data_IF_431176311597
#
_entry.id   IF_431176311597
#
_cell.length_a   1.000
_cell.length_b   1.000
_cell.length_c   1.000
_cell.angle_alpha   90.00
_cell.angle_beta   90.00
_cell.angle_gamma   90.00
#
_symmetry.space_group_name_H-M   'P 1'
#
loop_
_entity.id
_entity.type
_entity.pdbx_description
1 polymer ?
#
# COMPACT_ATOMS: atom_id res chain seq x y z
N UNK A 1 -12.34 3.65 -9.17
CA UNK A 1 -13.10 3.49 -7.99
C UNK A 1 -14.25 2.33 -8.22
N UNK A 2 -14.43 1.37 -7.42
CA UNK A 2 -14.94 0.29 -7.10
C UNK A 2 -15.57 0.26 -5.76
N UNK A 3 -16.57 -0.26 -5.88
CA UNK A 3 -17.58 -0.46 -4.72
C UNK A 3 -17.91 -1.99 -4.23
N UNK A 4 -17.38 -1.84 -2.67
CA UNK A 4 -17.01 -3.09 -1.51
C UNK A 4 -17.78 -3.10 -0.43
N UNK A 5 -19.08 -3.54 -0.44
CA UNK A 5 -19.77 -3.68 0.95
C UNK A 5 -19.48 -2.17 1.77
N UNK A 6 -19.96 -1.04 1.75
CA UNK A 6 -19.91 0.06 2.05
C UNK A 6 -18.87 0.59 2.19
N UNK A 7 -17.89 0.16 1.85
CA UNK A 7 -16.71 1.24 0.96
C UNK A 7 -16.35 1.38 -0.57
N UNK A 8 -15.84 2.50 -0.70
CA UNK A 8 -15.28 2.57 -2.23
C UNK A 8 -13.84 2.43 -1.89
N UNK A 9 -13.17 1.93 -2.92
CA UNK A 9 -11.89 2.26 -3.06
C UNK A 9 -11.25 2.27 -4.59
N UNK A 10 -10.23 2.94 -4.65
CA UNK A 10 -9.27 3.50 -5.72
C UNK A 10 -8.03 3.34 -5.76
N UNK A 11 -7.21 3.00 -6.94
CA UNK A 11 -6.04 3.33 -7.11
C UNK A 11 -5.73 4.32 -7.73
N UNK A 12 -5.09 5.30 -7.32
CA UNK A 12 -4.57 6.97 -7.67
C UNK A 12 -3.54 6.92 -8.48
N UNK A 13 -2.75 5.61 -8.52
CA UNK A 13 -1.50 5.76 -9.55
C UNK A 13 0.09 5.20 -8.42
N UNK A 14 0.97 4.40 -8.66
CA UNK A 14 2.05 3.89 -8.41
C UNK A 14 1.99 3.28 -7.23
N UNK A 15 1.91 3.98 -6.27
CA UNK A 15 1.25 3.25 -4.44
C UNK A 15 -0.16 3.80 -3.80
N UNK A 16 -0.06 4.91 -4.24
CA UNK A 16 -1.28 5.60 -3.70
C UNK A 16 -2.71 5.12 -4.07
N UNK A 17 -3.71 4.62 -2.78
CA UNK A 17 -4.48 4.13 -2.53
C UNK A 17 -5.77 5.44 -1.41
N UNK A 18 -6.74 4.74 -2.23
CA UNK A 18 -7.53 5.36 -1.40
C UNK A 18 -8.87 4.56 -1.31
N UNK A 19 -9.40 4.46 0.33
CA UNK A 19 -10.34 3.69 0.96
C UNK A 19 -11.58 4.57 1.39
N UNK A 20 -12.91 4.86 0.68
CA UNK A 20 -13.52 5.73 1.29
C UNK A 20 -14.95 5.25 2.05
N UNK A 21 -15.13 4.94 3.66
CA UNK A 21 -16.69 4.69 4.05
C UNK A 21 -17.48 6.02 4.10
N UNK A 22 -18.78 5.87 4.51
CA UNK A 22 -19.58 6.95 5.12
C UNK A 22 -18.89 8.22 5.72
N UNK A 23 -17.88 8.15 6.31
CA UNK A 23 -17.86 9.50 7.40
C UNK A 23 -16.19 9.14 7.33
N UNK A 24 -15.52 8.44 6.53
CA UNK A 24 -13.86 8.06 7.12
C UNK A 24 -13.49 8.29 5.61
N UNK A 25 -12.35 8.49 5.05
CA UNK A 25 -11.39 8.67 4.07
C UNK A 25 -10.15 8.37 4.49
N UNK A 26 -9.33 7.02 4.01
CA UNK A 26 -7.80 6.49 4.72
C UNK A 26 -7.40 6.71 3.00
N UNK A 27 -5.94 7.35 3.27
CA UNK A 27 -5.23 7.03 2.54
C UNK A 27 -3.80 6.30 2.17
N UNK A 28 -3.32 5.44 1.48
CA UNK A 28 -2.27 4.19 1.78
C UNK A 28 -1.22 5.31 1.06
N UNK A 29 0.14 5.48 1.34
CA UNK A 29 0.92 6.09 0.38
C UNK A 29 0.88 7.11 -0.34
N UNK A 30 0.76 8.09 -0.14
CA UNK A 30 -0.23 9.62 -1.35
C UNK A 30 1.38 10.14 -1.59
N UNK A 31 1.55 10.39 -2.84
CA UNK A 31 3.10 10.61 -3.28
C UNK A 31 2.76 10.92 -4.33
N UNK A 32 4.25 10.93 -4.81
CA UNK A 32 4.46 11.24 -6.59
C UNK A 32 3.70 10.37 -7.59
N UNK A 33 3.67 10.50 -8.77
CA UNK A 33 3.23 9.42 -9.70
C UNK A 33 1.89 9.03 -9.37
N UNK A 34 1.06 9.55 -8.17
CA UNK A 34 -0.22 9.84 -7.65
C UNK A 34 -1.22 10.74 -7.54
N UNK A 35 -1.09 11.03 -6.74
CA UNK A 35 -1.66 12.46 -6.30
C UNK A 35 -0.87 13.62 -6.72
N UNK A 36 0.46 13.66 -6.88
CA UNK A 36 0.60 15.29 -7.10
C UNK A 36 0.41 15.86 -8.36
N UNK A 37 -0.08 15.39 -9.31
CA UNK A 37 0.07 16.04 -10.50
C UNK A 37 -1.81 16.17 -10.82
N UNK A 38 -2.52 17.13 -9.72
CA UNK A 38 -3.57 18.06 -10.00
C UNK A 38 -4.85 17.12 -9.45
N UNK A 39 -4.42 16.45 -8.43
CA UNK A 39 -5.30 15.74 -8.02
C UNK A 39 -6.15 16.66 -6.96
N UNK A 40 -7.28 16.61 -6.63
CA UNK A 40 -8.34 17.77 -5.89
C UNK A 40 -8.46 16.63 -4.34
N UNK A 41 -7.62 16.46 -3.55
CA UNK A 41 -7.53 16.09 -2.19
C UNK A 41 -8.17 17.04 -1.20
N UNK A 42 -7.45 16.76 0.29
CA UNK A 42 -7.41 17.09 1.29
C UNK A 42 -8.94 16.81 2.29
N UNK A 43 -9.37 15.55 1.86
CA UNK A 43 -10.52 14.43 2.15
C UNK A 43 -10.25 13.40 3.04
N UNK A 44 -9.00 13.08 3.25
CA UNK A 44 -8.21 12.06 4.10
C UNK A 44 -8.13 12.51 5.48
N UNK A 45 -9.15 11.72 6.30
CA UNK A 45 -9.09 11.68 7.57
C UNK A 45 -7.88 10.75 8.30
N UNK A 46 -7.37 9.88 7.40
CA UNK A 46 -6.35 8.96 8.15
C UNK A 46 -5.58 8.72 6.79
N UNK A 47 -3.84 9.06 7.42
CA UNK A 47 -3.09 9.08 6.24
C UNK A 47 -1.47 8.00 6.35
N UNK A 48 -2.10 6.60 5.82
CA UNK A 48 -0.84 5.52 6.27
C UNK A 48 0.43 5.62 5.71
N UNK A 49 1.44 5.72 6.18
CA UNK A 49 2.60 5.50 5.20
C UNK A 49 3.71 4.05 5.49
N UNK A 50 3.28 3.59 4.57
CA UNK A 50 4.56 2.25 4.39
C UNK A 50 5.86 2.06 4.62
N UNK A 51 6.92 3.39 4.10
CA UNK A 51 8.35 3.07 4.27
C UNK A 51 9.29 4.60 4.08
N UNK A 52 10.25 4.63 3.80
CA UNK A 52 11.05 5.68 3.28
C UNK A 52 10.40 6.13 1.77
N UNK A 53 10.48 4.99 1.10
CA UNK A 53 10.28 5.48 -0.47
C UNK A 53 8.95 6.30 -0.94
N UNK A 54 8.02 5.46 0.14
CA UNK A 54 6.67 6.34 -0.03
C UNK A 54 6.35 7.23 0.48
N UNK A 55 7.16 7.77 2.05
CA UNK A 55 7.41 9.47 2.29
C UNK A 55 7.31 9.94 1.64
N UNK A 56 6.60 10.91 1.45
CA UNK A 56 6.42 11.90 0.66
C UNK A 56 5.33 13.31 1.50
N UNK A 57 6.08 14.41 2.01
CA UNK A 57 5.28 15.14 2.55
C UNK A 57 4.25 16.46 1.47
N UNK A 58 4.47 16.04 0.71
CA UNK A 58 3.72 17.39 -0.65
C UNK A 58 2.61 16.36 -0.73
N UNK A 59 2.63 14.98 -0.87
CA UNK A 59 1.34 14.07 -1.22
C UNK A 59 0.60 13.71 -0.31
N UNK A 60 1.23 13.49 1.37
CA UNK A 60 0.25 13.89 2.35
C UNK A 60 -0.48 14.82 2.64
N UNK A 61 0.26 16.24 2.32
CA UNK A 61 -0.64 17.40 2.41
C UNK A 61 -1.10 17.80 1.25
N UNK A 62 -1.47 16.92 0.19
CA UNK A 62 -2.50 17.03 -1.03
C UNK A 62 -3.83 16.30 -0.58
N UNK A 63 -3.20 15.01 0.16
CA UNK A 63 -4.73 14.22 0.81
C UNK A 63 -5.16 14.36 2.09
N UNK A 64 -4.23 14.81 3.07
CA UNK A 64 -5.02 15.16 4.35
C UNK A 64 -5.66 15.97 4.61
N UNK A 65 -6.61 15.98 5.59
CA UNK A 65 -8.18 17.14 5.89
C UNK A 65 -6.83 17.74 6.89
N UNK A 66 -7.63 18.87 7.68
CA UNK A 66 -6.83 19.83 8.44
C UNK A 66 -6.64 19.44 9.63
N UNK A 67 -7.59 18.36 10.38
CA UNK A 67 -7.65 17.66 11.27
C UNK A 67 -7.02 16.03 11.23
N UNK A 68 -6.29 15.64 9.95
CA UNK A 68 -5.92 14.32 9.61
C UNK A 68 -5.06 14.06 10.71
N UNK A 69 -5.18 12.28 11.01
CA UNK A 69 -4.31 11.39 11.23
C UNK A 69 -3.39 10.82 10.81
N UNK A 70 -2.05 11.04 10.81
CA UNK A 70 -0.82 10.41 10.13
C UNK A 70 -0.95 8.94 10.82
N UNK A 71 -0.76 7.88 10.02
CA UNK A 71 -0.12 6.64 10.66
C UNK A 71 1.25 6.12 10.00
N UNK A 72 2.47 5.98 10.70
CA UNK A 72 3.50 6.24 10.21
C UNK A 72 4.26 5.17 10.93
N UNK A 73 5.33 3.87 9.55
CA UNK A 73 5.66 3.23 10.22
C UNK A 73 7.21 3.57 11.02
N UNK A 74 7.27 3.33 12.12
CA UNK A 74 8.41 3.11 12.98
C UNK A 74 9.78 3.61 11.97
N UNK A 75 10.05 2.91 11.46
CA UNK A 75 11.05 2.76 10.44
C UNK A 75 11.61 3.99 9.61
N UNK A 76 10.41 4.46 9.05
CA UNK A 76 10.65 5.86 8.54
C UNK A 76 11.63 6.60 9.21
N UNK A 77 13.12 6.79 7.99
CA UNK A 77 13.83 8.03 8.56
C UNK A 77 13.78 9.12 7.18
N UNK A 78 13.79 10.26 7.42
CA UNK A 78 13.93 11.30 6.91
C UNK A 78 15.25 11.83 6.08
N UNK A 79 16.25 10.65 6.99
CA UNK A 79 17.77 11.43 6.05
C UNK A 79 18.12 10.21 5.26
N UNK A 80 17.25 8.91 4.99
CA UNK A 80 17.96 8.02 4.21
C UNK A 80 16.90 8.58 2.78
N UNK A 81 15.61 9.81 3.06
CA UNK A 81 15.12 9.71 1.37
C UNK A 81 15.88 11.00 0.76
N UNK A 82 16.12 10.31 -0.93
CA UNK A 82 17.47 11.91 -1.26
C UNK A 82 16.52 13.08 -1.94
N UNK A 83 14.97 13.07 -1.67
CA UNK A 83 14.82 14.50 -1.91
C UNK A 83 14.00 15.30 -0.70
N UNK A 84 13.60 16.41 -0.75
CA UNK A 84 13.33 16.66 0.11
C UNK A 84 11.80 16.69 0.63
N UNK A 85 11.84 16.51 1.76
CA UNK A 85 11.09 15.87 2.85
C UNK A 85 11.02 16.39 4.34
N UNK A 86 9.61 17.06 4.63
CA UNK A 86 9.96 17.01 6.32
C UNK A 86 9.50 15.86 7.00
N UNK A 87 10.46 16.73 8.21
CA UNK A 87 10.32 15.57 9.65
C UNK A 87 9.03 15.28 10.00
N UNK A 88 8.30 14.02 9.92
CA UNK A 88 7.00 13.70 10.90
C UNK A 88 6.57 14.64 12.11
N UNK A 89 7.40 15.19 12.41
CA UNK A 89 7.13 16.04 13.84
C UNK A 89 7.17 17.31 13.43
N UNK A 90 7.35 17.63 12.12
CA UNK A 90 7.16 19.41 11.51
C UNK A 90 6.15 19.54 10.79
N UNK A 91 5.49 18.42 10.88
CA UNK A 91 4.07 18.18 10.01
C UNK A 91 2.51 18.76 11.09
N UNK A 92 1.81 19.53 10.41
CA UNK A 92 1.00 19.96 10.97
C UNK A 92 0.12 18.63 11.79
N UNK A 93 -0.67 17.57 11.69
CA UNK A 93 -1.01 16.40 12.32
C UNK A 93 -0.30 15.64 13.07
N UNK A 94 -1.65 15.29 13.92
CA UNK A 94 -1.03 14.39 14.89
C UNK A 94 -0.86 13.14 13.97
N UNK A 95 0.29 12.51 14.98
CA UNK A 95 0.94 11.05 14.34
C UNK A 95 1.05 10.14 14.77
N UNK A 96 0.84 8.80 14.79
CA UNK A 96 1.27 7.21 15.59
C UNK A 96 1.72 6.81 14.64
N UNK A 97 3.06 6.07 15.40
CA UNK A 97 3.90 5.07 14.53
C UNK A 97 3.61 3.65 14.85
N UNK A 98 3.85 3.25 14.00
CA UNK A 98 3.24 1.65 14.12
C UNK A 98 4.67 0.83 14.03
N UNK A 99 4.50 -0.26 14.47
CA UNK A 99 5.90 -1.35 14.02
C UNK A 99 5.00 -2.33 13.25
N UNK A 100 5.88 -3.81 12.73
CA UNK A 100 5.44 -4.85 12.08
C UNK A 100 4.29 -5.65 13.15
N UNK A 101 2.98 -6.29 12.63
CA UNK A 101 2.27 -6.77 13.95
C UNK A 101 1.60 -5.96 14.72
N UNK A 102 1.60 -4.48 14.50
CA UNK A 102 0.45 -3.80 15.22
C UNK A 102 -0.81 -3.57 14.91
N UNK A 103 -1.56 -3.61 16.23
CA UNK A 103 -3.33 -3.34 16.26
C UNK A 103 -3.41 -2.06 16.41
N UNK A 104 -3.92 -0.92 15.43
CA UNK A 104 -4.23 0.29 16.38
C UNK A 104 -5.99 0.46 15.88
N UNK A 105 -6.52 0.81 16.44
CA UNK A 105 -8.09 1.65 16.15
C UNK A 105 -8.10 3.38 15.83
N UNK A 106 -8.11 3.72 14.52
CA UNK A 106 -7.99 5.14 14.23
C UNK A 106 -9.14 5.94 13.79
N UNK A 107 -9.98 6.58 14.26
CA UNK A 107 -11.06 6.72 14.42
C UNK A 107 -12.20 5.36 14.20
N UNK A 108 -13.00 5.34 13.02
CA UNK A 108 -13.59 4.51 12.71
C UNK A 108 -12.76 3.22 11.87
N UNK A 109 -11.66 3.38 11.92
CA UNK A 109 -10.81 2.08 11.41
C UNK A 109 -9.78 1.41 12.28
N UNK A 110 -10.18 -0.06 11.83
CA UNK A 110 -8.54 -0.51 12.26
C UNK A 110 -7.73 -0.89 11.68
N UNK A 111 -6.48 -0.76 11.67
CA UNK A 111 -5.42 -1.08 11.27
C UNK A 111 -4.52 -1.99 11.83
N UNK A 112 -4.21 -2.98 10.69
CA UNK A 112 -3.28 -4.32 11.31
C UNK A 112 -1.95 -3.82 10.47
N UNK A 113 -0.67 -4.15 10.68
CA UNK A 113 0.24 -4.18 10.02
C UNK A 113 1.05 -5.38 9.99
N UNK A 114 1.44 -5.95 8.77
CA UNK A 114 2.41 -6.80 8.43
C UNK A 114 3.72 -6.71 8.11
N UNK A 115 4.43 -7.59 8.34
CA UNK A 115 6.28 -7.64 7.54
C UNK A 115 6.02 -7.31 6.17
N UNK A 116 7.11 -6.29 5.80
CA UNK A 116 7.20 -5.76 4.16
C UNK A 116 8.80 -5.83 4.34
N UNK A 117 9.50 -6.97 3.45
CA UNK A 117 10.53 -7.04 2.93
C UNK A 117 10.44 -8.05 1.76
N UNK A 118 11.74 -7.57 1.11
CA UNK A 118 11.78 -8.63 0.06
C UNK A 118 13.13 -9.42 0.41
N UNK A 119 13.28 -10.96 0.26
CA UNK A 119 14.30 -11.94 0.87
C UNK A 119 15.28 -11.94 0.13
N UNK A 120 16.64 -11.82 1.32
CA UNK A 120 18.25 -11.83 0.83
C UNK A 120 18.58 -13.54 -0.06
N UNK A 121 18.22 -14.18 -0.05
CA UNK A 121 17.96 -15.35 -1.21
C UNK A 121 17.80 -15.12 -2.56
N UNK A 122 16.76 -13.96 -2.49
CA UNK A 122 16.06 -13.37 -3.85
C UNK A 122 16.67 -12.77 -4.57
N UNK A 123 15.93 -12.92 -6.18
CA UNK A 123 16.79 -11.91 -7.09
C UNK A 123 16.86 -10.11 -6.64
N UNK A 124 15.62 -9.99 -5.95
CA UNK A 124 15.28 -8.81 -5.29
C UNK A 124 16.57 -7.39 -4.99
N UNK A 125 17.89 -8.17 -5.01
CA UNK A 125 18.89 -7.33 -4.27
C UNK A 125 19.56 -6.47 -5.53
N UNK A 126 20.32 -5.60 -4.80
CA UNK A 126 21.01 -4.24 -5.38
C UNK A 126 22.49 -5.18 -5.51
N UNK A 127 23.26 -4.14 -6.55
CA UNK A 127 24.58 -4.83 -7.36
C UNK A 127 24.97 -4.71 -5.73
N UNK A 128 25.24 -4.53 -4.78
CA UNK A 128 25.79 -4.69 -3.54
C UNK A 128 25.18 -6.41 -2.70
N UNK A 129 24.27 -6.78 -3.13
CA UNK A 129 23.76 -8.05 -2.74
C UNK A 129 22.82 -7.80 -1.74
N UNK A 130 22.34 -6.58 -1.69
CA UNK A 130 21.64 -5.97 -0.27
C UNK A 130 19.90 -6.32 -0.81
N UNK A 131 19.07 -6.80 0.16
CA UNK A 131 17.61 -6.24 -0.67
C UNK A 131 17.23 -5.30 -0.70
N UNK A 132 16.30 -5.25 -2.34
CA UNK A 132 16.04 -3.19 -1.93
C UNK A 132 15.01 -3.17 -0.92
N UNK A 133 14.35 -3.74 -0.51
CA UNK A 133 13.42 -3.15 0.58
C UNK A 133 14.08 -4.89 2.33
N UNK A 134 14.69 -4.34 2.84
CA UNK A 134 15.69 -5.07 3.64
C UNK A 134 14.76 -5.16 5.12
N UNK A 135 14.71 -6.48 5.82
CA UNK A 135 13.55 -6.64 6.28
C UNK A 135 13.54 -5.30 7.92
N UNK A 136 12.63 -5.06 8.38
CA UNK A 136 12.16 -3.66 9.13
C UNK A 136 12.36 -2.31 8.44
N UNK A 137 12.84 -2.33 7.08
CA UNK A 137 12.73 -1.09 6.38
C UNK A 137 11.03 -0.73 6.30
N UNK A 138 9.77 -1.36 6.32
CA UNK A 138 8.37 -1.30 6.09
C UNK A 138 7.39 -2.15 6.22
N UNK A 139 6.30 -1.59 6.48
CA UNK A 139 4.86 -2.76 6.86
C UNK A 139 4.29 -2.52 5.30
N UNK A 140 3.51 -3.72 5.74
CA UNK A 140 1.91 -3.46 5.03
C UNK A 140 1.30 -2.82 5.74
N UNK A 141 -0.08 -2.48 5.10
CA UNK A 141 -1.51 -1.95 6.02
C UNK A 141 -2.48 -3.21 5.39
N UNK A 142 -3.33 -3.38 6.31
CA UNK A 142 -4.64 -4.19 6.45
C UNK A 142 -5.53 -3.26 7.42
N UNK A 143 -6.32 -2.48 6.44
CA UNK A 143 -7.11 -1.42 7.31
C UNK A 143 -8.71 -2.28 6.76
N UNK A 144 -9.68 -2.12 7.83
CA UNK A 144 -10.80 -2.70 7.86
C UNK A 144 -11.58 -1.44 8.40
N UNK A 145 -12.70 -1.05 7.45
CA UNK A 145 -13.75 0.33 7.17
C UNK A 145 -15.20 -0.43 7.47
N UNK A 146 -15.72 0.16 7.90
CA UNK A 146 -17.44 -0.44 7.97
C UNK A 146 -17.97 -1.52 7.70
N UNK A 147 -16.72 -2.54 8.06
CA UNK A 147 -16.99 -4.12 8.37
C UNK A 147 -15.90 -4.91 7.30
N UNK A 148 -15.53 -3.73 6.16
CA UNK A 148 -14.99 -4.74 4.87
C UNK A 148 -13.38 -4.63 5.42
N UNK A 149 -12.97 -5.55 5.28
CA UNK A 149 -11.52 -5.49 5.23
C UNK A 149 -10.41 -5.46 3.62
N UNK A 150 -9.37 -4.08 3.44
CA UNK A 150 -8.15 -3.84 1.92
C UNK A 150 -7.52 -4.66 3.22
N UNK A 151 -6.47 -5.21 2.18
CA UNK A 151 -4.76 -5.33 2.20
C UNK A 151 -4.36 -4.90 1.34
N UNK A 152 -2.72 -4.01 1.88
CA UNK A 152 -1.84 -3.58 0.86
C UNK A 152 -0.60 -4.19 1.68
N UNK A 153 -0.16 -5.36 0.88
CA UNK A 153 0.92 -5.37 1.47
C UNK A 153 2.46 -4.60 1.98
N UNK A 154 2.34 -3.37 1.07
CA UNK A 154 3.52 -2.86 0.87
C UNK A 154 4.63 -3.41 -0.24
N UNK A 155 5.97 -2.88 -0.20
CA UNK A 155 6.60 -3.19 -0.73
C UNK A 155 7.58 -4.48 -0.59
N UNK A 156 7.03 -5.61 -0.61
CA UNK A 156 7.50 -6.86 -0.39
C UNK A 156 7.57 -8.18 -1.84
N UNK A 157 8.21 -8.89 -0.97
CA UNK A 157 7.82 -10.41 -1.57
C UNK A 157 6.83 -11.27 -0.37
N UNK A 158 6.35 -12.01 -1.56
CA UNK A 158 4.93 -12.92 -0.51
C UNK A 158 6.35 -13.99 0.70
N UNK A 159 5.72 -13.15 1.56
CA UNK A 159 6.01 -13.60 2.83
C UNK A 159 4.79 -14.78 3.94
N UNK A 160 5.27 -15.89 4.92
CA UNK A 160 4.90 -16.66 5.48
C UNK A 160 4.51 -15.70 6.51
N UNK A 161 2.55 -16.37 6.22
CA UNK A 161 1.54 -15.35 7.29
C UNK A 161 0.54 -14.46 6.23
N UNK A 162 0.81 -14.19 5.30
CA UNK A 162 0.27 -13.21 4.65
C UNK A 162 -1.18 -14.03 4.26
N UNK A 163 -0.89 -15.02 4.06
CA UNK A 163 -2.01 -15.66 3.36
C UNK A 163 -2.93 -16.26 4.11
N UNK A 164 -3.04 -15.63 5.88
CA UNK A 164 -3.64 -15.96 7.01
C UNK A 164 -4.31 -14.98 6.99
N UNK A 165 -4.66 -13.85 6.57
CA UNK A 165 -5.27 -13.30 6.98
C UNK A 165 -6.77 -12.98 6.05
N UNK A 166 -7.69 -12.42 6.31
CA UNK A 166 -9.32 -12.34 6.32
C UNK A 166 -9.53 -11.00 5.61
N UNK A 167 -9.26 -11.21 4.29
CA UNK A 167 -9.27 -10.36 2.98
C UNK A 167 -10.41 -10.33 2.42
N UNK A 168 -11.06 -8.70 2.31
CA UNK A 168 -12.32 -8.53 0.72
C UNK A 168 -11.48 -8.20 -0.06
N UNK A 169 -10.64 -6.60 -0.14
CA UNK A 169 -10.22 -6.54 -1.16
C UNK A 169 -9.02 -6.78 -0.84
N UNK A 170 -8.18 -7.00 -2.24
CA UNK A 170 -6.78 -7.50 -1.93
C UNK A 170 -5.87 -6.65 -3.10
N UNK A 171 -4.60 -5.66 -2.79
CA UNK A 171 -4.12 -5.01 -3.56
C UNK A 171 -2.67 -4.89 -3.80
N UNK A 172 -2.32 -6.14 -4.16
CA UNK A 172 -0.96 -6.34 -4.81
C UNK A 172 0.05 -5.87 -5.54
N UNK A 173 0.99 -5.38 -5.12
CA UNK A 173 2.51 -5.09 -6.16
C UNK A 173 2.05 -5.92 -7.08
N UNK A 174 2.25 -5.45 -8.30
CA UNK A 174 2.97 -6.27 -9.51
C UNK A 174 3.93 -6.00 -10.02
N UNK A 175 5.19 -5.19 -9.91
CA UNK A 175 5.89 -4.53 -10.72
C UNK A 175 7.54 -5.44 -10.65
N UNK A 176 7.58 -6.22 -9.90
CA UNK A 176 8.04 -7.39 -9.76
C UNK A 176 9.89 -7.02 -9.58
N UNK A 177 10.79 -5.67 -9.89
CA UNK A 177 11.70 -5.53 -9.69
C UNK A 177 11.98 -5.35 -8.13
N UNK A 178 11.09 -4.42 -7.67
CA UNK A 178 11.47 -4.85 -6.03
C UNK A 178 10.22 -4.87 -5.08
N UNK A 179 8.96 -5.17 -5.75
CA UNK A 179 7.94 -6.07 -4.90
C UNK A 179 7.62 -8.06 -5.52
N UNK A 180 6.73 -8.13 -5.46
CA UNK A 180 6.45 -9.55 -5.91
C UNK A 180 6.10 -8.98 -7.03
N UNK A 181 6.48 -10.12 -8.21
CA UNK A 181 5.73 -10.28 -9.45
C UNK A 181 4.96 -10.54 -9.81
N UNK A 182 3.79 -10.51 -10.66
CA UNK A 182 2.75 -11.08 -11.62
C UNK A 182 1.97 -12.09 -10.61
N UNK A 183 3.49 -13.20 -10.80
CA UNK A 183 2.75 -14.75 -10.40
C UNK A 183 2.98 -15.02 -9.19
N UNK A 184 3.62 -14.41 -8.41
CA UNK A 184 3.76 -14.25 -6.89
C UNK A 184 2.57 -13.52 -6.48
N UNK A 185 2.18 -12.59 -6.56
CA UNK A 185 0.64 -11.68 -6.42
C UNK A 185 0.02 -12.57 -6.71
N UNK A 186 -0.42 -13.40 -8.10
CA UNK A 186 -1.35 -14.04 -8.53
C UNK A 186 -1.58 -15.29 -6.85
N UNK A 187 -0.22 -16.55 -6.89
CA UNK A 187 -0.41 -16.86 -6.20
C UNK A 187 -0.65 -16.91 -4.25
N UNK A 188 -0.45 -15.56 -3.95
CA UNK A 188 -1.49 -15.14 -2.85
C UNK A 188 -1.99 -14.12 -3.23
N UNK A 189 -2.94 -13.92 -3.87
CA UNK A 189 -4.15 -13.72 -4.30
C UNK A 189 -4.59 -14.97 -4.44
N UNK A 190 -4.81 -15.66 -4.24
CA UNK A 190 -5.18 -17.31 -4.65
C UNK A 190 -5.42 -17.77 -3.34
N UNK A 191 -4.39 -17.82 -2.59
CA UNK A 191 -4.11 -18.27 -0.77
C UNK A 191 -5.19 -17.33 -0.34
N UNK A 192 -5.30 -16.20 -0.38
CA UNK A 192 -6.09 -15.33 0.67
C UNK A 192 -7.64 -15.33 0.35
N UNK A 193 -8.07 -15.87 -1.30
CA UNK A 193 -9.52 -15.96 -1.41
C UNK A 193 -10.25 -14.28 -1.55
N UNK A 194 -9.76 -13.27 -1.83
CA UNK A 194 -10.44 -12.30 -1.72
C UNK A 194 -11.79 -12.03 -2.61
N UNK A 195 -12.95 -10.87 -2.04
CA UNK A 195 -13.62 -11.14 -3.28
C UNK A 195 -13.24 -10.31 -4.24
N UNK A 196 -12.38 -9.23 -4.27
CA UNK A 196 -11.81 -8.70 -5.41
C UNK A 196 -10.25 -8.13 -5.34
N UNK A 197 -8.91 -8.52 -6.61
CA UNK A 197 -8.13 -8.06 -6.43
C UNK A 197 -7.90 -7.07 -7.64
N UNK A 198 -7.25 -6.16 -7.09
CA UNK A 198 -6.32 -4.72 -7.88
C UNK A 198 -4.89 -4.31 -7.68
N UNK A 199 -4.65 -5.28 -8.71
CA UNK A 199 -3.11 -4.55 -8.74
C UNK A 199 -2.84 -3.36 -8.58
N UNK A 200 -1.26 -2.80 -7.93
CA UNK A 200 -0.86 -1.96 -7.84
C UNK A 200 0.43 -1.76 -8.28
N UNK A 201 1.66 -0.38 -7.68
CA UNK A 201 2.68 -0.60 -8.03
C UNK A 201 3.39 -1.27 -9.34
N UNK A 202 2.92 -0.78 -10.21
CA UNK A 202 3.21 -1.44 -11.72
C UNK A 202 3.01 0.09 -12.82
N UNK A 203 3.83 0.18 -13.80
CA UNK A 203 3.78 1.16 -15.07
C UNK A 203 3.63 2.30 -15.00
N UNK A 204 4.30 2.76 -13.38
CA UNK A 204 4.83 4.02 -13.19
C UNK A 204 5.82 4.40 -13.80
N UNK A 205 6.79 3.49 -13.99
CA UNK A 205 8.32 3.65 -14.87
C UNK A 205 8.78 2.69 -14.99
N UNK A 206 10.23 2.61 -15.74
CA UNK A 206 10.08 1.43 -16.82
C UNK A 206 10.61 0.42 -15.90
N UNK A 207 11.35 0.58 -14.67
CA UNK A 207 11.32 -0.77 -14.10
C UNK A 207 10.89 -1.76 -13.49
N UNK A 208 9.24 -1.03 -13.50
CA UNK A 208 8.29 -2.03 -12.63
C UNK A 208 6.99 -1.76 -13.93
N UNK A 209 7.29 -1.83 -15.28
CA UNK A 209 6.52 -2.21 -16.37
C UNK A 209 6.07 -3.31 -16.17
N UNK A 210 4.83 -3.82 -15.91
CA UNK A 210 4.22 -5.35 -15.93
C UNK A 210 2.80 -5.82 -16.86
N UNK A 211 2.66 -6.56 -16.90
CA UNK A 211 1.36 -7.04 -17.77
C UNK A 211 0.01 -7.29 -16.86
N UNK A 212 -0.45 -6.43 -16.66
CA UNK A 212 -1.54 -6.41 -16.03
C UNK A 212 -2.86 -7.09 -16.73
N UNK A 213 -3.35 -7.02 -17.72
CA UNK A 213 -4.17 -7.75 -18.44
C UNK A 213 -3.38 -8.83 -18.34
N UNK A 214 -2.54 -9.58 -18.55
CA UNK A 214 -1.75 -11.21 -18.15
C UNK A 214 -2.31 -11.39 -16.95
N UNK A 215 -2.01 -10.67 -15.98
CA UNK A 215 -2.09 -10.68 -14.61
C UNK A 215 -3.85 -10.97 -14.56
N UNK A 216 -4.62 -10.50 -14.56
CA UNK A 216 -5.79 -10.83 -14.71
C UNK A 216 -6.21 -11.70 -14.90
N UNK A 217 -6.32 -12.31 -16.53
CA UNK A 217 -6.37 -13.14 -17.08
C UNK A 217 -5.97 -14.39 -16.37
N UNK A 218 -4.69 -14.44 -15.78
CA UNK A 218 -4.32 -15.45 -14.76
C UNK A 218 -4.99 -16.09 -13.67
N UNK A 219 -5.67 -14.77 -12.55
CA UNK A 219 -6.44 -14.98 -11.63
C UNK A 219 -8.08 -15.55 -12.08
N UNK A 220 -8.39 -14.78 -13.11
CA UNK A 220 -9.95 -15.43 -13.67
C UNK A 220 -9.91 -16.88 -13.88
N UNK A 221 -8.54 -17.51 -14.14
CA UNK A 221 -8.86 -18.56 -14.71
C UNK A 221 -8.97 -19.48 -13.51
N UNK A 222 -8.02 -18.99 -12.35
CA UNK A 222 -7.70 -19.36 -11.14
C UNK A 222 -9.53 -19.48 -10.48
N UNK A 223 -10.35 -18.58 -11.03
CA UNK A 223 -11.56 -18.00 -10.49
C UNK A 223 -11.40 -17.16 -9.33
N UNK A 224 -10.68 -16.25 -9.04
CA UNK A 224 -10.06 -15.40 -8.43
C UNK A 224 -10.68 -14.12 -9.01
N UNK A 225 -11.80 -12.98 -8.47
CA UNK A 225 -12.20 -11.75 -9.33
C UNK A 225 -11.38 -10.53 -9.11
N UNK A 226 -11.07 -9.74 -10.80
CA UNK A 226 -9.90 -8.75 -10.57
C UNK A 226 -10.69 -7.31 -11.36
N UNK A 227 -10.36 -6.78 -10.34
CA UNK A 227 -10.64 -5.14 -11.57
C UNK A 227 -9.14 -4.23 -11.73
N UNK A 228 -9.02 -4.16 -13.19
CA UNK A 228 -7.93 -2.86 -13.43
C UNK A 228 -8.71 -2.18 -13.31
N UNK A 229 -8.08 -1.19 -12.41
CA UNK A 229 -8.34 1.03 -12.05
C UNK A 229 -7.42 1.02 -13.40
N UNK A 230 -7.72 1.64 -14.21
CA UNK A 230 -7.32 2.56 -15.58
C UNK A 230 -7.30 4.13 -15.16
#
# INVERSE_FOLDING_TARGET
MIDCDGISVSWLGYATLRITGDETTVYLDPGRYGVLEGYDGGDGDIVCVTHDHHYDTDGIRTVAATDAELVLFEGINTHRIERSVERPADLPYETRTVDTESDIAVGEAIIRTTAAYNDPEESRVRETGEPYHPEGLGCGFHVTLAGTSVYYPGDTDGRDGHDRLDVDVFWPPIGGTFTMDRHEAADLAVALDPDVVLPVHYDAFPAIEADGEAFAADLEKRGVSVELDR
#
